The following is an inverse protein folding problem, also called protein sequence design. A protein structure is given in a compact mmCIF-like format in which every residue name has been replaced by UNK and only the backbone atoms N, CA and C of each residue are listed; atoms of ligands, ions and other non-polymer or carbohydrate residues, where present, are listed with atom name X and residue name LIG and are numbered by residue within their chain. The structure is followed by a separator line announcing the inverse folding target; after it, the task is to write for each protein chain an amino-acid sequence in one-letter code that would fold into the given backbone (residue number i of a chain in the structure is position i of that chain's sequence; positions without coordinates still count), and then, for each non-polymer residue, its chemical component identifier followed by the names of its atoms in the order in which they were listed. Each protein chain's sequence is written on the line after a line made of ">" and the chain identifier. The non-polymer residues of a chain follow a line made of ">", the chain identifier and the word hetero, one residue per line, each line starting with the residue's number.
data_IF_809063390683
#
_entry.id   IF_809063390683
#
_cell.length_a   1.000
_cell.length_b   1.000
_cell.length_c   1.000
_cell.angle_alpha   90.00
_cell.angle_beta   90.00
_cell.angle_gamma   90.00
#
_symmetry.space_group_name_H-M   'P 1'
#
loop_
_entity.id
_entity.type
_entity.pdbx_description
1 polymer ?
#
# COMPACT_ATOMS: atom_id res chain seq x y z
N UNK A 1 -14.78 6.00 -12.47
CA UNK A 1 -13.89 4.64 -12.62
C UNK A 1 -12.99 4.73 -11.40
N UNK A 2 -12.60 3.82 -10.66
CA UNK A 2 -11.40 3.94 -9.58
C UNK A 2 -10.33 3.62 -11.07
N UNK A 3 -8.68 4.28 -10.61
CA UNK A 3 -7.65 3.90 -11.38
C UNK A 3 -6.23 3.20 -10.30
N UNK A 4 -6.15 2.08 -11.08
CA UNK A 4 -5.51 1.06 -9.51
C UNK A 4 -4.09 1.05 -10.30
N UNK A 5 -2.83 1.08 -9.47
CA UNK A 5 -1.76 0.67 -9.80
C UNK A 5 -1.31 0.11 -9.10
N UNK A 6 -0.76 -1.66 -9.57
CA UNK A 6 -0.38 -2.24 -8.63
C UNK A 6 1.27 -1.94 -8.54
N UNK A 7 1.73 -1.89 -7.54
CA UNK A 7 3.40 -1.63 -7.12
C UNK A 7 3.74 -3.05 -6.85
N UNK A 8 5.07 -3.96 -7.23
CA UNK A 8 5.30 -4.57 -6.61
C UNK A 8 7.04 -5.18 -7.25
N UNK A 9 7.88 -5.37 -6.46
CA UNK A 9 9.46 -5.58 -6.49
C UNK A 9 9.51 -6.95 -7.57
N UNK A 10 8.63 -7.73 -7.69
CA UNK A 10 8.88 -8.69 -8.47
C UNK A 10 8.12 -8.66 -10.16
N UNK A 11 8.63 -8.81 -11.24
CA UNK A 11 8.61 -8.27 -12.54
C UNK A 11 7.24 -8.89 -13.13
N UNK A 12 7.70 -10.46 -12.60
CA UNK A 12 6.73 -11.34 -13.27
C UNK A 12 5.11 -11.13 -11.96
N UNK A 13 4.87 -10.52 -11.69
CA UNK A 13 3.82 -10.08 -10.60
C UNK A 13 2.99 -9.02 -11.64
N UNK A 14 3.88 -7.88 -11.80
CA UNK A 14 3.33 -6.92 -12.44
C UNK A 14 3.44 -7.03 -13.97
N UNK A 15 4.33 -8.19 -14.64
CA UNK A 15 3.78 -8.47 -16.05
C UNK A 15 2.40 -9.05 -15.77
N UNK A 16 1.77 -9.74 -14.98
CA UNK A 16 0.12 -10.72 -14.81
C UNK A 16 -0.54 -9.24 -14.87
N UNK A 17 -0.33 -8.89 -13.67
CA UNK A 17 -0.94 -7.54 -13.54
C UNK A 17 -1.70 -6.63 -14.62
N UNK A 18 -0.55 -6.16 -15.62
CA UNK A 18 -0.19 -5.96 -16.96
C UNK A 18 -1.63 -6.67 -18.18
N UNK A 19 -1.11 -7.76 -17.96
CA UNK A 19 -2.09 -9.16 -18.60
C UNK A 19 -3.72 -9.07 -17.93
N UNK A 20 -3.75 -8.97 -16.89
CA UNK A 20 -5.48 -8.22 -16.00
C UNK A 20 -5.45 -6.69 -16.68
N UNK A 21 -5.20 -6.29 -17.18
CA UNK A 21 -5.90 -4.87 -17.62
C UNK A 21 -5.22 -3.61 -16.48
N UNK A 22 -4.72 -4.17 -15.48
CA UNK A 22 -4.20 -2.82 -14.38
C UNK A 22 -2.84 -2.27 -14.63
N UNK A 23 -2.87 -1.26 -14.17
CA UNK A 23 -1.55 -0.25 -14.35
C UNK A 23 -0.30 -0.79 -13.23
N UNK A 24 0.50 -1.84 -13.72
CA UNK A 24 1.76 -2.24 -12.97
C UNK A 24 2.69 -1.70 -13.23
N UNK A 25 3.69 -1.04 -12.22
CA UNK A 25 4.29 -0.64 -12.32
C UNK A 25 5.85 -1.18 -11.47
N UNK A 26 6.99 -1.55 -11.43
CA UNK A 26 7.88 -2.55 -10.89
C UNK A 26 9.02 -1.23 -10.39
N UNK A 27 8.78 -1.06 -8.74
CA UNK A 27 9.29 -0.59 -7.67
C UNK A 27 9.66 -1.37 -6.71
N UNK A 28 10.63 -1.02 -6.16
CA UNK A 28 11.21 -1.22 -4.65
C UNK A 28 10.52 -0.51 -3.42
N UNK A 29 9.30 -0.64 -2.67
CA UNK A 29 8.81 0.41 -1.74
C UNK A 29 10.13 0.67 -0.84
N UNK A 30 11.08 0.23 -0.49
CA UNK A 30 12.57 0.13 0.24
C UNK A 30 12.95 1.06 -0.03
N UNK A 31 12.88 1.14 -1.26
CA UNK A 31 13.95 2.57 -1.86
C UNK A 31 13.28 2.79 -3.25
N UNK A 32 12.19 3.61 -3.08
CA UNK A 32 11.10 3.90 -4.16
C UNK A 32 11.73 4.99 -5.03
N UNK A 33 11.78 4.83 -6.31
CA UNK A 33 12.10 5.63 -7.42
C UNK A 33 10.76 5.95 -8.20
N UNK A 34 9.53 5.43 -7.83
CA UNK A 34 8.67 5.49 -8.99
C UNK A 34 8.20 6.76 -8.34
N UNK A 35 7.43 8.14 -9.28
CA UNK A 35 6.65 9.34 -8.71
C UNK A 35 5.55 8.76 -8.68
N UNK A 36 4.78 7.71 -9.06
CA UNK A 36 3.45 7.56 -8.70
C UNK A 36 2.96 7.84 -7.72
N UNK A 37 3.97 7.73 -5.86
CA UNK A 37 3.05 7.85 -5.06
C UNK A 37 2.53 9.01 -4.92
N UNK A 38 2.76 10.11 -5.29
CA UNK A 38 2.87 11.62 -5.29
C UNK A 38 1.34 12.26 -6.17
N UNK A 39 0.90 11.42 -6.92
CA UNK A 39 -0.65 11.68 -7.45
C UNK A 39 -1.34 10.45 -7.05
N UNK A 40 -1.36 9.50 -5.87
CA UNK A 40 -1.86 8.45 -5.94
C UNK A 40 -2.72 9.51 -4.99
N UNK A 41 -4.13 9.11 -4.67
CA UNK A 41 -5.54 9.67 -3.67
C UNK A 41 -5.17 8.58 -2.23
N UNK A 42 -4.99 7.62 -2.54
CA UNK A 42 -5.12 6.59 -1.28
C UNK A 42 -3.81 5.58 -1.87
N UNK A 43 -2.66 5.17 -0.21
CA UNK A 43 -2.18 3.83 -0.21
C UNK A 43 -2.93 2.72 -0.19
N UNK A 44 -2.88 1.47 -0.40
CA UNK A 44 -3.54 0.41 0.50
C UNK A 44 -2.73 -1.05 0.11
N UNK A 45 -2.71 -1.65 1.60
CA UNK A 45 -2.20 -3.12 0.96
C UNK A 45 -3.03 -3.77 2.20
N UNK A 46 -3.19 -5.09 1.36
CA UNK A 46 -3.76 -6.04 2.28
C UNK A 46 -2.81 -7.55 2.48
N UNK A 47 -2.82 -7.52 3.64
CA UNK A 47 -1.83 -9.04 4.21
C UNK A 47 -0.17 -8.57 4.60
N UNK A 48 0.56 -7.09 4.61
CA UNK A 48 1.50 -6.70 4.29
C UNK A 48 2.53 -7.13 5.74
N UNK A 49 3.32 -7.77 5.71
CA UNK A 49 4.54 -7.98 6.54
C UNK A 49 4.60 -6.61 7.46
N UNK A 50 5.05 -6.56 8.73
CA UNK A 50 5.34 -5.86 9.86
C UNK A 50 6.37 -4.51 8.82
N UNK A 51 8.08 -5.44 8.13
CA UNK A 51 8.73 -4.51 7.56
C UNK A 51 7.78 -3.76 6.08
N UNK A 52 6.79 -4.35 5.89
CA UNK A 52 5.86 -3.74 4.17
C UNK A 52 5.47 -2.48 5.21
N UNK A 53 5.24 -2.81 6.32
CA UNK A 53 4.07 -2.00 7.17
C UNK A 53 4.85 -0.28 7.48
N UNK A 54 5.81 -0.77 7.94
CA UNK A 54 6.56 0.33 7.90
C UNK A 54 6.91 1.58 6.48
N UNK A 55 7.07 0.34 5.82
CA UNK A 55 7.79 1.48 4.91
C UNK A 55 6.59 1.96 3.63
N UNK A 56 5.18 1.38 3.74
CA UNK A 56 4.38 1.82 3.15
C UNK A 56 3.76 3.33 4.19
N UNK A 57 3.79 3.23 5.27
CA UNK A 57 3.84 4.55 6.27
C UNK A 57 4.27 5.42 6.25
N UNK A 58 5.91 5.34 5.34
CA UNK A 58 6.93 6.04 5.68
C UNK A 58 6.81 6.85 3.87
N UNK A 59 6.34 6.03 2.99
CA UNK A 59 5.60 6.72 1.72
C UNK A 59 4.53 7.59 1.99
N UNK A 60 3.37 7.09 2.28
CA UNK A 60 1.95 7.94 3.36
C UNK A 60 2.61 9.67 3.68
N UNK A 61 3.83 9.50 4.18
CA UNK A 61 4.10 10.77 5.79
C UNK A 61 4.94 11.38 4.56
N UNK A 62 5.96 11.15 3.42
CA UNK A 62 6.32 11.46 2.76
C UNK A 62 5.57 12.42 1.19
N UNK A 63 4.66 11.61 0.88
CA UNK A 63 3.88 11.94 -0.21
C UNK A 63 2.31 12.87 0.38
N UNK A 64 2.25 12.72 1.42
CA UNK A 64 0.48 13.15 2.00
C UNK A 64 -0.03 12.10 1.22
N UNK A 65 0.13 11.25 1.31
CA UNK A 65 -1.35 10.34 1.00
C UNK A 65 -1.74 9.31 1.61
N UNK A 66 -3.11 9.45 2.10
CA UNK A 66 -3.62 8.54 3.09
C UNK A 66 -3.38 6.98 2.46
N UNK A 67 -3.30 5.79 4.11
CA UNK A 67 -3.16 4.93 3.77
C UNK A 67 -3.58 4.12 4.72
N UNK A 68 -3.80 3.11 4.01
CA UNK A 68 -5.03 1.54 4.25
C UNK A 68 -4.46 0.55 4.64
N UNK A 69 -4.01 -0.11 5.63
CA UNK A 69 -3.62 -1.38 5.66
C UNK A 69 -4.26 -2.38 6.33
N UNK A 70 -4.24 -3.53 5.81
CA UNK A 70 -5.08 -5.06 6.49
C UNK A 70 -3.91 -5.93 7.09
N UNK A 71 -3.07 -6.00 8.00
CA UNK A 71 -1.68 -6.59 8.59
C UNK A 71 -2.05 -8.46 8.16
N UNK A 72 -0.79 -8.76 7.94
CA UNK A 72 -1.01 -10.15 8.05
C UNK A 72 -1.56 -10.52 9.32
N UNK A 73 -2.56 -11.81 9.34
CA UNK A 73 -2.96 -12.65 10.58
C UNK A 73 -1.72 -13.17 11.79
N UNK A 74 -2.00 -11.93 12.85
CA UNK A 74 -1.52 -12.47 13.78
C UNK A 74 -0.14 -11.52 14.18
N UNK A 75 0.07 -10.19 13.40
CA UNK A 75 0.50 -9.23 13.32
C UNK A 75 -0.15 -8.23 14.07
N UNK A 76 1.24 -7.70 14.70
CA UNK A 76 0.62 -6.26 14.85
C UNK A 76 0.76 -5.18 14.40
N UNK A 77 -0.18 -3.85 13.77
CA UNK A 77 0.12 -3.06 13.05
C UNK A 77 1.38 -1.74 13.70
N UNK A 78 1.85 -1.22 12.79
CA UNK A 78 3.16 -0.61 13.31
C UNK A 78 2.63 0.73 13.83
N UNK A 79 3.16 1.73 14.41
CA UNK A 79 2.80 2.86 15.30
C UNK A 79 2.45 4.02 14.16
N UNK A 80 1.30 4.21 14.45
CA UNK A 80 1.05 5.60 13.39
C UNK A 80 0.07 5.41 12.81
N UNK A 81 -0.54 3.99 13.07
CA UNK A 81 -1.79 3.75 12.00
C UNK A 81 -2.77 3.08 13.23
N UNK A 82 -4.30 4.05 13.04
CA UNK A 82 -5.38 3.77 13.87
C UNK A 82 -6.04 3.03 13.71
N UNK A 83 -6.66 1.93 14.23
CA UNK A 83 -7.59 0.72 14.42
C UNK A 83 -9.12 1.67 13.76
N UNK A 84 -9.06 1.08 12.87
CA UNK A 84 -10.53 1.16 12.10
C UNK A 84 -11.89 0.28 12.38
N UNK A 85 -13.26 -0.37 12.52
CA UNK A 85 -13.75 -0.58 12.14
C UNK A 85 -14.52 -0.30 10.66
N UNK A 86 -14.25 -1.40 9.67
CA UNK A 86 -15.71 -1.28 8.50
C UNK A 86 -16.46 -1.99 8.12
N UNK A 87 -17.76 -2.33 8.25
CA UNK A 87 -18.94 -3.12 8.62
C UNK A 87 -17.97 -4.61 8.84
N UNK A 88 -17.73 -4.54 10.27
CA UNK A 88 -17.01 -5.58 10.64
C UNK A 88 -15.35 -6.12 10.70
N UNK A 89 -15.02 -5.56 9.39
CA UNK A 89 -13.95 -5.57 8.67
C UNK A 89 -12.66 -4.69 9.67
N UNK A 90 -12.00 -5.40 10.57
CA UNK A 90 -10.88 -4.65 10.68
C UNK A 90 -9.42 -4.26 10.17
N UNK A 91 -9.21 -2.68 9.74
CA UNK A 91 -8.29 -1.99 9.11
C UNK A 91 -7.73 -1.10 9.71
N UNK A 92 -6.33 -0.66 9.70
CA UNK A 92 -5.48 0.22 9.58
C UNK A 92 -5.39 1.56 9.11
N UNK A 93 -5.43 2.83 9.55
CA UNK A 93 -5.67 3.77 8.64
C UNK A 93 -4.57 4.57 9.42
N UNK A 94 -3.64 5.64 8.52
CA UNK A 94 -2.88 6.56 8.38
C UNK A 94 -3.51 7.74 7.46
N UNK A 95 -4.09 9.09 8.41
CA UNK A 95 -4.68 10.26 7.89
C UNK A 95 -3.40 11.30 7.68
N UNK A 96 -3.93 12.14 6.82
CA UNK A 96 -2.87 13.25 6.40
C UNK A 96 -3.18 14.54 7.76
#
# INVERSE_FOLDING_TARGET
>A
GLDVTVIDVKRDVIERARREGLNGQLDDIFNPKSKVYRYADLLYSIRPPRDLQYQLLKLSREYRVPLIVRPLSGEFPVEGLKLINYRGEVLYLHEQ
#
